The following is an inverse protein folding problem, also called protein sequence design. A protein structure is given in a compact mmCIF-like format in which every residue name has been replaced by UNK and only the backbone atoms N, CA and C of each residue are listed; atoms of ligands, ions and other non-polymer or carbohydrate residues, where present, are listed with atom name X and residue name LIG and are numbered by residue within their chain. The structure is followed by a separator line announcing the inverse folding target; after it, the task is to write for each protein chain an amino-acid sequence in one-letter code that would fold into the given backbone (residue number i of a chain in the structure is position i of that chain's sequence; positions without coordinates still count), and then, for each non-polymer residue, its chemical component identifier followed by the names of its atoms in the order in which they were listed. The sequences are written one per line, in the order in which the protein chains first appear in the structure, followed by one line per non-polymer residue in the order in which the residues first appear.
data_IF_225001063318
#
_entry.id   IF_225001063318
#
_cell.length_a   1.000
_cell.length_b   1.000
_cell.length_c   1.000
_cell.angle_alpha   90.00
_cell.angle_beta   90.00
_cell.angle_gamma   90.00
#
_symmetry.space_group_name_H-M   'P 1'
#
loop_
_entity.id
_entity.type
_entity.pdbx_description
1 polymer ?
#
# COMPACT_ATOMS: atom_id res chain seq x y z
N UNK A 1 4.62 -5.10 3.88
CA UNK A 1 3.67 -5.93 5.15
C UNK A 1 3.56 -5.21 6.45
N UNK A 2 2.82 -4.88 7.07
CA UNK A 2 2.48 -4.38 8.32
C UNK A 2 3.48 -4.73 9.55
N UNK A 3 3.35 -6.10 9.68
CA UNK A 3 3.97 -6.50 11.15
C UNK A 3 5.90 -6.12 10.63
N UNK A 4 6.22 -6.85 9.75
CA UNK A 4 7.50 -5.96 9.43
C UNK A 4 7.95 -4.49 9.40
N UNK A 5 7.41 -3.76 9.23
CA UNK A 5 7.26 -2.28 9.42
C UNK A 5 7.09 -1.61 10.49
N UNK A 6 6.10 -2.58 11.48
CA UNK A 6 5.97 -1.92 12.95
C UNK A 6 5.19 -3.52 13.63
N UNK A 7 5.90 -4.28 14.21
CA UNK A 7 5.08 -5.03 15.05
C UNK A 7 4.04 -4.74 16.05
N UNK A 8 4.07 -3.83 16.66
CA UNK A 8 2.99 -2.99 17.57
C UNK A 8 1.62 -1.94 16.38
N UNK A 9 2.07 -1.95 15.48
CA UNK A 9 1.59 -1.50 14.31
C UNK A 9 0.34 -2.61 14.00
N UNK A 10 0.89 -3.66 14.03
CA UNK A 10 -0.07 -5.00 13.58
C UNK A 10 -0.85 -5.63 15.16
N UNK A 11 -0.31 -5.09 15.96
CA UNK A 11 -1.44 -5.36 17.29
C UNK A 11 -2.42 -4.61 17.75
N UNK A 12 -1.96 -3.36 17.23
CA UNK A 12 -3.43 -2.45 17.26
C UNK A 12 -3.88 -2.55 16.09
N UNK A 13 -3.74 -3.03 14.93
CA UNK A 13 -5.30 -2.88 13.94
C UNK A 13 -5.63 -4.02 13.65
N UNK A 14 -4.76 -5.11 13.85
CA UNK A 14 -5.32 -6.83 13.24
C UNK A 14 -5.85 -7.56 14.96
N UNK A 15 -4.86 -7.54 15.57
CA UNK A 15 -5.35 -8.28 17.11
C UNK A 15 -5.94 -7.42 17.99
N UNK A 16 -5.75 -5.70 17.58
CA UNK A 16 -7.01 -5.51 18.42
C UNK A 16 -8.16 -4.29 17.83
N UNK A 17 -8.01 -4.55 16.68
CA UNK A 17 -9.49 -3.80 15.97
C UNK A 17 -9.10 -2.53 15.88
N UNK A 18 -8.28 -1.28 16.36
CA UNK A 18 -8.15 -0.67 16.49
C UNK A 18 -7.65 0.21 15.46
N UNK A 19 -8.98 0.86 14.09
CA UNK A 19 -8.72 1.26 13.38
C UNK A 19 -8.06 2.64 13.03
N UNK A 20 -6.89 2.90 12.40
CA UNK A 20 -6.91 4.87 11.81
C UNK A 20 -7.20 4.79 10.32
N UNK A 21 -7.43 5.79 9.85
CA UNK A 21 -7.58 6.47 8.44
C UNK A 21 -6.48 6.30 8.05
N UNK A 22 -6.21 5.99 7.18
CA UNK A 22 -4.49 6.50 6.04
C UNK A 22 -5.20 7.91 5.86
N UNK A 23 -3.60 9.12 5.96
CA UNK A 23 -3.62 10.21 5.92
C UNK A 23 -3.78 10.92 4.52
N UNK A 24 -4.86 11.83 4.35
CA UNK A 24 -4.73 12.43 2.85
C UNK A 24 -3.81 12.02 1.42
N UNK A 25 -2.50 12.09 1.94
CA UNK A 25 -1.40 11.34 0.90
C UNK A 25 -1.48 10.18 0.61
N UNK A 26 -2.19 9.31 1.50
CA UNK A 26 -2.62 7.89 0.80
C UNK A 26 -3.68 7.67 0.34
N UNK A 27 -4.89 8.60 1.07
CA UNK A 27 -6.10 8.63 -0.01
C UNK A 27 -6.32 8.91 -1.71
N UNK A 28 -4.94 9.96 -1.82
CA UNK A 28 -4.54 10.45 -3.08
C UNK A 28 -4.04 9.14 -4.12
N UNK A 29 -2.81 8.49 -3.42
CA UNK A 29 -2.08 7.33 -3.74
C UNK A 29 -3.38 6.43 -4.51
N UNK A 30 -3.90 6.24 -3.37
CA UNK A 30 -5.39 5.29 -3.43
C UNK A 30 -6.11 5.73 -4.59
N UNK A 31 -6.60 6.79 -5.00
CA UNK A 31 -7.41 7.08 -5.94
C UNK A 31 -6.57 7.08 -6.84
N UNK A 32 -5.30 6.96 -7.28
CA UNK A 32 -4.87 7.18 -8.66
C UNK A 32 -4.77 5.25 -8.88
N UNK A 33 -4.39 4.28 -7.95
CA UNK A 33 -4.57 2.81 -7.96
C UNK A 33 -6.17 2.70 -8.91
N UNK A 34 -7.22 3.13 -8.00
CA UNK A 34 -8.55 2.78 -8.44
C UNK A 34 -9.03 3.41 -9.96
N UNK A 35 -8.65 4.69 -10.47
CA UNK A 35 -8.32 5.34 -11.91
C UNK A 35 -7.54 4.35 -12.60
N UNK A 36 -6.26 4.10 -12.17
CA UNK A 36 -5.79 2.79 -13.46
C UNK A 36 -6.42 1.54 -13.48
N UNK A 37 -6.91 1.42 -12.31
CA UNK A 37 -7.30 -0.12 -12.28
C UNK A 37 -8.66 0.25 -13.29
N UNK A 38 -9.80 1.21 -13.40
CA UNK A 38 -10.82 1.08 -13.91
C UNK A 38 -10.67 1.21 -15.18
N UNK A 39 -9.44 2.55 -15.41
CA UNK A 39 -8.49 2.27 -17.24
C UNK A 39 -8.30 1.15 -17.77
N UNK A 40 -7.68 0.04 -16.78
CA UNK A 40 -7.15 -1.17 -17.34
C UNK A 40 -7.76 -2.26 -17.42
N UNK A 41 -9.04 -2.29 -16.54
CA UNK A 41 -10.32 -3.23 -16.92
C UNK A 41 -11.09 -2.34 -17.99
N UNK A 42 -10.91 -1.40 -18.57
CA UNK A 42 -11.81 -1.19 -19.66
C UNK A 42 -11.13 -1.33 -21.21
N UNK A 43 -9.89 -1.09 -20.65
CA UNK A 43 -8.71 -1.07 -21.73
C UNK A 43 -8.79 -3.01 -22.36
N UNK A 44 -8.44 -4.04 -20.78
CA UNK A 44 -8.83 -5.11 -21.67
C UNK A 44 -9.96 -5.50 -21.96
N UNK A 45 -11.12 -4.70 -21.97
CA UNK A 45 -12.75 -5.12 -22.83
C UNK A 45 -12.45 -4.62 -23.99
N UNK A 46 -11.88 -3.54 -24.22
CA UNK A 46 -12.10 -2.59 -25.82
C UNK A 46 -10.97 -2.28 -26.40
N UNK A 47 -9.86 -2.32 -25.89
CA UNK A 47 -8.39 -2.47 -26.53
C UNK A 47 -8.05 -0.98 -26.17
N UNK A 48 -8.47 -0.44 -25.79
CA UNK A 48 -8.58 1.51 -25.68
C UNK A 48 -8.50 2.11 -24.36
N UNK A 49 -9.32 1.90 -23.44
CA UNK A 49 -9.51 1.90 -22.44
C UNK A 49 -10.11 3.30 -22.07
N UNK A 50 -10.01 4.01 -20.99
CA UNK A 50 -10.36 5.35 -20.84
C UNK A 50 -9.50 6.45 -21.52
N UNK A 51 -10.19 7.79 -22.41
CA UNK A 51 -10.01 8.71 -22.25
C UNK A 51 -8.85 9.73 -20.90
N UNK A 52 -7.59 10.18 -21.17
CA UNK A 52 -7.05 11.24 -20.66
C UNK A 52 -8.28 11.78 -19.68
N UNK A 53 -8.89 12.45 -20.52
CA UNK A 53 -9.65 13.11 -19.84
C UNK A 53 -11.09 12.86 -18.76
N UNK A 54 -11.35 11.79 -19.41
CA UNK A 54 -12.02 10.65 -18.32
C UNK A 54 -11.60 10.03 -16.95
N UNK A 55 -10.57 9.82 -17.35
CA UNK A 55 -9.75 9.46 -16.19
C UNK A 55 -9.50 10.32 -14.85
N UNK A 56 -8.57 11.71 -15.71
CA UNK A 56 -9.05 12.99 -14.53
C UNK A 56 -9.69 13.08 -14.22
N UNK A 57 -11.22 13.11 -14.33
CA UNK A 57 -12.89 13.30 -14.17
C UNK A 57 -13.04 12.20 -13.04
N UNK A 58 -12.54 10.91 -13.35
CA UNK A 58 -12.57 10.00 -12.25
C UNK A 58 -11.95 10.06 -11.46
N UNK A 59 -10.46 10.06 -11.60
CA UNK A 59 -9.44 10.29 -10.67
C UNK A 59 -10.04 11.36 -9.27
N UNK A 60 -10.58 12.41 -9.31
CA UNK A 60 -11.40 13.29 -9.04
C UNK A 60 -12.18 13.36 -7.85
N UNK A 61 -13.18 12.59 -8.95
CA UNK A 61 -14.39 11.58 -8.04
C UNK A 61 -14.52 11.03 -7.08
N UNK A 62 -13.04 10.11 -7.51
CA UNK A 62 -12.99 8.76 -6.53
C UNK A 62 -12.05 9.21 -5.05
N UNK A 63 -11.27 10.76 -5.42
CA UNK A 63 -10.63 11.04 -4.65
C UNK A 63 -11.02 12.09 -3.78
N UNK A 64 -12.54 12.69 -4.30
CA UNK A 64 -13.44 13.51 -3.33
C UNK A 64 -13.92 12.55 -2.21
N UNK A 65 -14.65 11.48 -2.94
CA UNK A 65 -15.03 10.39 -1.57
C UNK A 65 -14.08 10.08 -0.93
N UNK A 66 -13.15 9.35 -1.40
CA UNK A 66 -11.78 8.86 -0.36
C UNK A 66 -11.81 10.28 1.02
N UNK A 67 -11.66 11.46 0.61
CA UNK A 67 -11.49 12.24 1.45
C UNK A 67 -12.59 12.67 2.53
N UNK A 68 -13.87 12.06 2.06
CA UNK A 68 -15.34 12.36 2.39
C UNK A 68 -15.32 11.14 3.61
N UNK A 69 -14.81 10.21 3.09
CA UNK A 69 -14.61 8.67 4.28
C UNK A 69 -13.39 9.22 5.37
N UNK A 70 -12.22 9.73 4.71
CA UNK A 70 -11.32 10.27 5.86
C UNK A 70 -11.53 11.24 6.63
N UNK A 71 -12.73 11.94 6.48
CA UNK A 71 -13.40 13.26 7.33
C UNK A 71 -14.03 12.28 8.44
N UNK A 72 -14.76 11.68 7.83
CA UNK A 72 -15.96 10.76 8.85
C UNK A 72 -14.98 9.46 9.62
N UNK A 73 -13.62 9.18 9.31
CA UNK A 73 -12.97 8.09 9.91
C UNK A 73 -12.44 9.23 10.93
N UNK A 74 -11.43 10.13 10.23
CA UNK A 74 -10.96 11.03 11.38
C UNK A 74 -11.65 11.51 12.36
N UNK A 75 -12.58 12.25 12.36
CA UNK A 75 -14.03 12.85 13.45
C UNK A 75 -13.84 11.84 14.53
N UNK A 76 -13.89 10.18 14.46
CA UNK A 76 -14.36 9.04 15.36
C UNK A 76 -12.69 8.83 15.76
N UNK A 77 -11.72 9.03 15.07
CA UNK A 77 -10.62 8.61 16.00
C UNK A 77 -9.58 9.49 15.99
N UNK A 78 -9.98 10.91 15.97
CA UNK A 78 -9.23 11.93 16.58
C UNK A 78 -8.33 12.13 17.98
N UNK A 79 -9.42 11.97 18.41
CA UNK A 79 -8.80 11.40 20.27
C UNK A 79 -7.49 10.85 20.27
N UNK A 80 -7.38 9.79 19.51
CA UNK A 80 -6.05 8.56 19.44
C UNK A 80 -5.15 9.15 18.79
N UNK A 81 -5.08 10.52 17.89
CA UNK A 81 -4.11 10.77 17.67
C UNK A 81 -3.49 11.52 18.05
N UNK A 82 -2.15 12.05 17.67
CA UNK A 82 -1.35 12.82 18.30
C UNK A 82 -1.90 14.68 17.55
N UNK A 83 -1.64 15.80 18.58
CA UNK A 83 -2.11 17.07 18.23
C UNK A 83 -1.07 17.18 17.05
N UNK A 84 0.12 17.16 16.60
CA UNK A 84 1.24 17.20 15.77
C UNK A 84 0.83 16.52 14.73
N UNK A 85 0.47 15.08 14.48
CA UNK A 85 -0.27 14.51 13.21
C UNK A 85 -1.72 15.00 12.60
N UNK A 86 -2.73 15.42 13.65
CA UNK A 86 -3.34 16.53 13.16
C UNK A 86 -3.38 17.90 12.30
N UNK A 87 -2.09 18.68 13.39
CA UNK A 87 -1.53 19.37 12.51
C UNK A 87 -0.56 19.72 10.95
N UNK A 88 -0.25 18.06 10.89
CA UNK A 88 0.30 18.21 10.06
C UNK A 88 -0.61 17.51 8.42
N UNK A 89 -1.53 16.90 8.92
CA UNK A 89 -2.51 16.76 7.81
C UNK A 89 -3.72 18.09 7.73
N UNK A 90 -4.40 19.14 8.35
CA UNK A 90 -4.53 20.16 7.88
C UNK A 90 -3.52 21.03 7.44
N UNK A 91 -2.14 20.70 7.10
CA UNK A 91 -1.08 21.59 6.27
C UNK A 91 -1.35 21.31 4.79
N UNK A 92 -1.67 19.63 4.94
CA UNK A 92 -1.54 19.38 3.59
C UNK A 92 -3.04 19.91 2.56
N UNK A 93 -2.51 20.34 1.29
CA UNK A 93 -3.51 21.41 0.45
C UNK A 93 -3.84 20.71 -0.79
N UNK A 94 -5.44 20.14 0.06
CA UNK A 94 -6.16 19.40 -1.21
C UNK A 94 -5.98 19.49 -2.54
N UNK A 95 -5.96 21.12 -3.06
CA UNK A 95 -6.11 21.40 -4.55
C UNK A 95 -4.71 21.04 -4.58
N UNK A 96 -3.86 21.21 -3.81
CA UNK A 96 -1.95 20.67 -5.02
C UNK A 96 -2.26 19.23 -4.72
N UNK A 97 -2.27 18.09 -3.90
CA UNK A 97 -3.19 16.58 -4.31
C UNK A 97 -4.04 16.63 -5.81
N UNK A 98 -4.74 17.27 -5.89
CA UNK A 98 -5.86 17.13 -7.09
C UNK A 98 -4.28 17.62 -8.28
N UNK A 99 -4.13 18.75 -8.06
CA UNK A 99 -2.91 19.02 -9.31
C UNK A 99 -1.88 17.85 -9.47
N UNK A 100 -1.61 17.36 -8.46
CA UNK A 100 -0.61 16.33 -8.40
C UNK A 100 -1.36 15.17 -9.28
N UNK A 101 -2.40 14.67 -8.32
CA UNK A 101 -2.89 13.30 -9.44
C UNK A 101 -3.58 13.68 -10.93
N UNK A 102 -3.74 14.65 -11.41
CA UNK A 102 -3.48 15.13 -12.74
C UNK A 102 -2.71 14.95 -13.78
N UNK A 103 -1.76 15.71 -13.07
CA UNK A 103 -0.01 15.67 -14.08
C UNK A 103 0.15 13.94 -13.86
N UNK A 104 0.03 13.38 -12.95
CA UNK A 104 0.53 11.80 -12.83
C UNK A 104 -0.42 11.11 -13.87
N UNK A 105 -1.56 11.88 -13.89
CA UNK A 105 -1.97 10.66 -14.96
C UNK A 105 -1.60 11.29 -16.84
N UNK A 106 -1.56 12.40 -16.50
CA UNK A 106 -0.99 13.03 -17.88
C UNK A 106 0.15 12.00 -18.64
N UNK A 107 0.95 12.01 -17.20
CA UNK A 107 2.50 11.56 -17.54
C UNK A 107 2.19 10.27 -17.83
N UNK A 108 1.27 9.34 -16.89
CA UNK A 108 1.37 7.76 -17.28
C UNK A 108 0.75 7.06 -18.61
N UNK A 109 -0.52 7.98 -18.94
CA UNK A 109 -1.11 7.94 -20.07
C UNK A 109 -0.54 8.33 -21.48
N UNK A 110 0.85 9.27 -21.31
CA UNK A 110 1.66 9.32 -22.52
C UNK A 110 2.63 8.49 -22.17
N UNK A 111 3.75 7.89 -21.41
CA UNK A 111 4.32 7.13 -21.17
C UNK A 111 4.15 5.70 -20.98
N UNK A 112 3.52 5.20 -20.25
CA UNK A 112 3.03 3.70 -19.81
C UNK A 112 2.02 3.49 -20.39
N UNK A 113 0.92 4.36 -20.60
CA UNK A 113 -0.31 3.27 -20.92
C UNK A 113 0.14 3.14 -22.89
N UNK A 114 0.40 3.32 -23.26
CA UNK A 114 0.46 3.00 -25.02
C UNK A 114 1.81 1.69 -25.09
N UNK A 115 2.16 1.28 -23.50
CA UNK A 115 3.16 0.14 -23.55
C UNK A 115 2.33 -1.00 -22.90
N UNK A 116 1.27 -1.12 -22.49
CA UNK A 116 0.55 -1.73 -21.76
C UNK A 116 -0.14 -2.17 -22.09
N UNK A 117 -0.47 -3.55 -22.33
CA UNK A 117 -1.89 -4.42 -22.89
C UNK A 117 -2.27 -5.36 -21.65
N UNK A 118 -3.31 -4.53 -20.98
CA UNK A 118 -3.74 -5.81 -19.47
C UNK A 118 -4.31 -7.42 -19.98
N UNK A 119 -3.49 -8.14 -19.08
CA UNK A 119 -4.49 -9.54 -18.96
C UNK A 119 -4.38 -9.53 -17.72
N UNK A 120 -4.42 -9.33 -16.39
CA UNK A 120 -4.78 -9.82 -15.31
C UNK A 120 -4.95 -8.17 -14.76
N UNK A 121 -6.13 -7.49 -14.22
CA UNK A 121 -6.21 -5.90 -13.74
C UNK A 121 -6.94 -6.42 -12.29
N UNK A 122 -6.07 -6.40 -10.95
CA UNK A 122 -6.53 -6.02 -9.55
C UNK A 122 -7.45 -7.42 -9.38
N UNK A 123 -6.37 -8.83 -9.70
CA UNK A 123 -7.17 -9.64 -9.72
C UNK A 123 -6.30 -10.13 -8.33
N UNK A 124 -7.62 -10.59 -7.52
CA UNK A 124 -7.25 -11.43 -6.17
C UNK A 124 -6.56 -12.61 -6.22
N UNK A 125 -6.11 -13.14 -5.15
CA UNK A 125 -5.59 -14.18 -5.28
C UNK A 125 -5.07 -14.47 -3.73
N UNK A 126 -5.35 -15.77 -3.48
CA UNK A 126 -5.39 -16.53 -2.23
C UNK A 126 -4.64 -18.46 -2.26
N UNK A 127 -3.46 -17.90 -2.00
CA UNK A 127 -2.18 -19.05 -1.35
C UNK A 127 -2.31 -19.42 -0.42
N UNK A 128 -2.63 -21.19 -0.43
CA UNK A 128 -2.36 -21.85 1.13
C UNK A 128 -0.71 -21.94 1.55
N UNK A 129 -0.60 -21.42 2.70
CA UNK A 129 0.91 -21.15 3.63
C UNK A 129 1.02 -21.82 4.26
N UNK A 130 -0.03 -22.98 4.74
CA UNK A 130 0.40 -24.11 5.90
C UNK A 130 -0.90 -24.63 6.14
N UNK A 131 -1.07 -25.17 7.10
CA UNK A 131 -3.01 -25.73 7.78
C UNK A 131 -3.61 -25.15 7.69
N UNK A 132 -3.61 -23.84 8.26
CA UNK A 132 -4.39 -22.54 8.28
C UNK A 132 -4.40 -21.61 8.27
N UNK A 133 -3.58 -21.12 7.36
CA UNK A 133 -3.15 -19.68 6.76
C UNK A 133 -3.24 -19.56 5.18
N UNK A 134 -3.34 -18.30 4.79
CA UNK A 134 -4.01 -17.89 3.71
C UNK A 134 -3.17 -16.79 3.49
N UNK A 135 -2.12 -17.11 1.94
CA UNK A 135 -1.54 -15.84 1.71
C UNK A 135 -2.38 -14.78 0.58
N UNK A 136 -3.03 -13.76 1.20
CA UNK A 136 -4.00 -13.29 0.28
C UNK A 136 -3.54 -11.77 -0.31
N UNK A 137 -3.71 -11.34 -1.60
CA UNK A 137 -3.63 -10.50 -1.66
C UNK A 137 -4.38 -10.00 -3.48
N UNK A 138 -3.98 -9.22 -3.80
CA UNK A 138 -4.29 -8.48 -5.04
C UNK A 138 -3.40 -7.90 -6.04
N UNK A 139 -3.41 -8.58 -7.35
CA UNK A 139 -2.18 -7.92 -8.47
C UNK A 139 -2.75 -6.67 -9.33
N UNK A 140 -1.98 -5.86 -8.55
CA UNK A 140 -2.38 -4.31 -9.65
C UNK A 140 -2.76 -4.71 -11.51
N UNK A 141 -1.52 -4.80 -11.99
CA UNK A 141 -1.62 -5.23 -13.63
C UNK A 141 -0.67 -6.50 -13.88
N UNK A 142 -1.00 -6.88 -14.69
CA UNK A 142 -0.43 -7.87 -15.80
C UNK A 142 -1.03 -7.86 -17.16
N UNK A 143 0.53 -7.99 -17.99
CA UNK A 143 0.00 -7.39 -19.45
C UNK A 143 -0.09 -8.74 -19.94
N UNK A 144 -0.21 -8.33 -21.52
CA UNK A 144 -0.56 -9.81 -22.29
C UNK A 144 1.00 -10.36 -22.84
N UNK A 145 2.29 -9.88 -22.29
CA UNK A 145 3.73 -10.12 -22.89
C UNK A 145 4.16 -10.95 -21.38
N UNK A 146 3.53 -11.15 -20.40
CA UNK A 146 3.46 -11.80 -19.45
C UNK A 146 4.40 -10.94 -17.87
N UNK A 147 3.98 -9.55 -18.23
CA UNK A 147 4.95 -8.81 -17.41
C UNK A 147 4.56 -8.65 -16.35
N UNK A 148 4.34 -8.40 -14.83
CA UNK A 148 3.24 -7.91 -13.93
C UNK A 148 4.40 -6.37 -13.74
N UNK A 149 3.31 -5.63 -13.22
CA UNK A 149 3.83 -3.62 -13.46
C UNK A 149 2.68 -3.54 -11.34
N UNK A 150 3.30 -3.36 -11.04
CA UNK A 150 3.60 -2.74 -9.74
C UNK A 150 3.03 -1.03 -9.47
N UNK A 151 2.23 -0.47 -9.40
CA UNK A 151 2.33 0.54 -9.52
C UNK A 151 2.68 1.01 -8.54
N UNK A 152 3.61 2.20 -8.07
CA UNK A 152 3.75 3.06 -6.40
C UNK A 152 3.27 4.65 -7.17
N UNK A 153 3.44 5.30 -6.26
CA UNK A 153 2.90 6.93 -6.26
C UNK A 153 4.56 7.33 -5.09
N UNK A 154 4.57 8.52 -5.39
CA UNK A 154 5.88 8.93 -4.55
C UNK A 154 6.11 10.48 -4.72
N UNK A 155 6.64 10.95 -3.66
CA UNK A 155 6.85 12.45 -3.92
C UNK A 155 8.68 12.14 -3.30
N UNK A 156 9.39 11.47 -3.36
CA UNK A 156 10.87 11.17 -3.05
C UNK A 156 11.37 9.79 -4.52
N UNK A 157 12.32 10.46 -4.64
CA UNK A 157 13.22 9.51 -5.95
C UNK A 157 13.31 8.27 -5.05
N UNK A 158 12.88 6.95 -5.87
CA UNK A 158 12.97 5.40 -5.53
C UNK A 158 14.63 5.14 -5.58
N UNK A 159 15.13 4.36 -4.69
CA UNK A 159 16.56 3.52 -4.26
C UNK A 159 16.33 2.37 -5.33
N UNK A 160 17.15 2.20 -6.48
CA UNK A 160 17.14 0.79 -6.79
C UNK A 160 17.40 -0.16 -5.68
N UNK A 161 18.17 -0.03 -4.65
CA UNK A 161 18.60 -1.25 -3.81
C UNK A 161 16.87 -1.47 -2.74
N UNK A 162 16.28 -0.44 -2.62
CA UNK A 162 15.03 -0.50 -1.46
C UNK A 162 13.97 -1.63 -2.63
N UNK A 163 14.42 -1.75 -3.88
CA UNK A 163 13.31 -2.72 -4.71
C UNK A 163 13.62 -4.04 -4.72
N UNK A 164 15.32 -4.18 -4.92
CA UNK A 164 15.56 -5.83 -4.78
C UNK A 164 15.36 -6.48 -3.62
N UNK A 165 15.42 -5.73 -2.18
CA UNK A 165 14.46 -6.22 -0.97
C UNK A 165 13.01 -6.63 -1.03
N UNK A 166 12.04 -6.11 -1.92
CA UNK A 166 10.80 -5.61 -1.52
C UNK A 166 10.42 -7.44 -1.94
N UNK A 167 10.20 -7.54 -0.86
CA UNK A 167 8.76 -8.79 -0.28
C UNK A 167 8.07 -8.92 -1.36
N UNK A 168 6.85 -7.81 -1.43
CA UNK A 168 5.54 -7.89 -2.31
C UNK A 168 6.16 -8.01 -4.13
N UNK A 169 7.44 -8.28 -4.37
CA UNK A 169 7.58 -8.61 -5.62
C UNK A 169 7.77 -10.37 -5.58
N UNK A 170 8.21 -10.37 -4.78
CA UNK A 170 8.22 -12.22 -4.78
C UNK A 170 7.04 -13.03 -4.31
N UNK A 171 5.77 -12.23 -3.47
CA UNK A 171 4.70 -12.43 -3.51
C UNK A 171 3.80 -12.39 -4.83
N UNK A 172 3.80 -11.21 -5.58
CA UNK A 172 3.79 -11.29 -6.46
C UNK A 172 4.02 -12.38 -8.07
N UNK A 173 5.08 -12.84 -8.25
CA UNK A 173 5.84 -13.75 -8.57
C UNK A 173 4.86 -15.12 -8.56
N UNK A 174 4.72 -15.28 -6.95
CA UNK A 174 4.37 -16.32 -6.54
C UNK A 174 2.87 -16.54 -7.08
N UNK A 175 1.45 -15.62 -6.80
CA UNK A 175 0.65 -15.35 -6.90
C UNK A 175 0.47 -15.52 -8.37
N UNK A 176 1.44 -14.66 -9.54
CA UNK A 176 1.04 -14.71 -10.86
C UNK A 176 1.74 -16.35 -11.28
N UNK A 177 2.53 -16.84 -10.97
CA UNK A 177 2.80 -18.70 -11.25
C UNK A 177 1.63 -19.49 -11.11
N UNK A 178 0.87 -19.46 -9.88
CA UNK A 178 -0.56 -20.14 -9.43
C UNK A 178 -1.41 -19.57 -10.45
N UNK A 179 -1.32 -18.12 -10.77
CA UNK A 179 -2.73 -17.87 -11.16
C UNK A 179 -2.73 -18.54 -12.86
N UNK A 180 -1.51 -18.42 -13.52
CA UNK A 180 -0.94 -18.72 -14.97
C UNK A 180 -0.61 -19.75 -14.89
N UNK A 181 0.10 -20.93 -14.31
CA UNK A 181 0.78 -22.19 -14.38
C UNK A 181 2.07 -22.08 -15.24
N UNK A 182 2.82 -20.76 -14.63
CA UNK A 182 3.83 -20.43 -15.68
C UNK A 182 4.22 -19.32 -14.96
N UNK A 183 5.89 -18.75 -14.41
CA UNK A 183 6.49 -17.80 -14.64
C UNK A 183 6.22 -16.63 -15.31
N UNK A 184 6.31 -15.69 -14.68
CA UNK A 184 6.19 -14.45 -15.21
C UNK A 184 8.03 -13.82 -15.90
N UNK A 185 7.38 -13.03 -16.97
CA UNK A 185 8.55 -13.15 -18.37
C UNK A 185 9.20 -11.69 -16.92
N UNK A 186 8.92 -11.30 -16.85
CA UNK A 186 9.17 -9.58 -15.72
C UNK A 186 8.47 -9.22 -14.98
N UNK A 187 8.77 -8.45 -14.09
CA UNK A 187 8.44 -7.50 -12.93
C UNK A 187 8.88 -6.16 -12.94
N UNK A 188 7.65 -5.14 -13.20
CA UNK A 188 8.19 -4.11 -12.97
C UNK A 188 7.73 -3.37 -12.02
N UNK A 189 8.66 -2.38 -11.18
CA UNK A 189 7.63 -1.32 -10.29
C UNK A 189 8.14 0.11 -10.74
N UNK A 190 6.26 0.59 -11.09
CA UNK A 190 6.43 1.76 -12.08
C UNK A 190 5.94 2.54 -11.22
N UNK A 191 6.92 3.49 -11.06
CA UNK A 191 6.72 4.78 -9.59
C UNK A 191 6.18 5.88 -10.84
N UNK A 192 5.13 6.82 -10.56
CA UNK A 192 4.95 7.97 -10.55
C UNK A 192 5.50 9.38 -9.84
N UNK A 193 6.40 9.45 -10.03
CA UNK A 193 7.39 10.77 -8.89
C UNK A 193 6.93 11.81 -8.86
N UNK A 194 6.22 12.34 -8.16
CA UNK A 194 5.97 13.60 -7.78
C UNK A 194 6.91 15.09 -7.64
N UNK A 195 7.34 16.00 -8.13
CA UNK A 195 8.06 17.19 -7.60
C UNK A 195 6.83 18.13 -7.71
N UNK A 196 7.36 19.18 -7.29
CA UNK A 196 6.53 20.46 -6.63
C UNK A 196 5.36 21.31 -8.16
N UNK A 197 6.05 20.94 -8.98
CA UNK A 197 5.63 21.21 -10.31
C UNK A 197 5.31 20.29 -11.76
N UNK A 198 6.13 19.24 -11.18
CA UNK A 198 5.99 18.38 -12.30
C UNK A 198 5.99 16.90 -12.37
N UNK A 199 5.84 15.59 -13.00
CA UNK A 199 5.43 14.19 -12.59
C UNK A 199 6.42 13.61 -13.61
N UNK A 200 6.94 13.01 -13.07
CA UNK A 200 7.90 11.48 -14.71
C UNK A 200 7.69 10.68 -13.44
N UNK A 201 7.57 9.18 -14.58
CA UNK A 201 7.75 7.93 -14.29
C UNK A 201 9.07 7.72 -14.46
N UNK A 202 9.45 6.70 -13.45
CA UNK A 202 10.91 5.95 -12.86
C UNK A 202 10.37 4.57 -13.04
N UNK A 203 10.91 3.84 -13.60
CA UNK A 203 10.45 2.33 -13.58
C UNK A 203 11.65 1.38 -13.49
N UNK A 204 11.79 0.34 -12.63
CA UNK A 204 12.78 -0.88 -12.39
C UNK A 204 12.60 -1.81 -12.49
N UNK A 205 13.04 -2.49 -13.80
CA UNK A 205 12.55 -3.36 -14.30
C UNK A 205 13.67 -4.84 -13.81
N UNK A 206 12.97 -5.79 -13.47
CA UNK A 206 13.73 -7.08 -13.43
C UNK A 206 13.47 -8.42 -14.62
N UNK A 207 14.48 -8.78 -15.39
CA UNK A 207 13.93 -9.23 -16.14
C UNK A 207 13.97 -11.11 -15.58
N UNK A 208 13.57 -11.60 -15.90
CA UNK A 208 13.54 -13.33 -15.40
C UNK A 208 13.31 -12.88 -14.15
N UNK A 209 12.72 -12.59 -13.60
CA UNK A 209 12.52 -12.44 -11.99
C UNK A 209 12.85 -14.33 -10.67
N UNK A 210 13.62 -14.09 -10.25
CA UNK A 210 14.05 -15.38 -9.04
C UNK A 210 13.40 -15.49 -8.10
N UNK A 211 12.27 -15.75 -6.95
CA UNK A 211 11.81 -15.92 -6.65
C UNK A 211 11.70 -17.30 -5.56
N UNK A 212 12.09 -17.56 -3.87
CA UNK A 212 12.50 -18.89 -3.58
C UNK A 212 10.74 -18.73 -2.71
N UNK A 213 9.73 -19.41 -2.83
CA UNK A 213 8.32 -19.58 -2.11
C UNK A 213 8.66 -20.31 -0.59
N UNK A 214 9.95 -21.12 -0.67
CA UNK A 214 9.85 -21.66 1.04
C UNK A 214 10.40 -20.43 1.57
N UNK A 215 11.57 -19.45 1.29
CA UNK A 215 11.69 -17.91 1.92
C UNK A 215 10.50 -17.24 2.12
N UNK A 216 9.46 -17.31 1.18
CA UNK A 216 7.79 -16.36 1.28
C UNK A 216 7.54 -16.98 2.26
N UNK A 217 7.34 -18.41 2.23
CA UNK A 217 6.16 -18.73 3.77
C UNK A 217 7.01 -19.19 4.90
N UNK A 218 8.53 -19.51 4.53
CA UNK A 218 9.12 -19.21 6.33
C UNK A 218 9.09 -17.94 6.72
N UNK A 219 9.07 -16.95 6.09
CA UNK A 219 8.74 -15.53 6.36
C UNK A 219 7.50 -15.28 6.94
N UNK A 220 6.33 -15.83 6.57
CA UNK A 220 4.83 -16.15 7.09
C UNK A 220 5.13 -16.52 8.32
N UNK A 221 5.62 -18.05 8.11
CA UNK A 221 5.43 -18.42 9.85
C UNK A 221 5.87 -18.01 10.35
N UNK A 222 7.26 -17.78 10.02
CA UNK A 222 7.92 -16.78 11.27
C UNK A 222 6.95 -15.51 12.06
N UNK A 223 6.45 -14.82 10.99
CA UNK A 223 5.93 -13.73 11.86
C UNK A 223 4.75 -14.28 12.55
N UNK A 224 3.64 -14.94 12.01
CA UNK A 224 2.26 -15.55 12.59
C UNK A 224 2.68 -16.45 13.74
N UNK A 225 4.08 -17.32 13.63
CA UNK A 225 4.71 -17.71 15.22
C UNK A 225 4.95 -16.58 16.07
N UNK A 226 5.64 -15.73 15.56
CA UNK A 226 6.10 -14.37 16.72
C UNK A 226 4.64 -13.83 17.15
N UNK A 227 3.27 -13.32 15.91
CA UNK A 227 1.96 -13.15 16.54
C UNK A 227 1.24 -13.94 17.54
N UNK A 228 1.12 -15.31 17.48
CA UNK A 228 0.99 -16.12 18.84
C UNK A 228 2.05 -16.08 20.04
N UNK A 229 2.71 -16.05 19.84
CA UNK A 229 3.80 -15.67 21.23
C UNK A 229 3.81 -14.34 21.60
N UNK A 230 2.67 -13.37 20.95
CA UNK A 230 2.70 -11.94 21.24
C UNK A 230 4.06 -10.97 21.34
N UNK A 231 4.62 -11.61 20.55
CA UNK A 231 5.98 -10.53 20.10
C UNK A 231 5.51 -9.80 19.12
N UNK A 232 4.93 -8.12 20.19
CA UNK A 232 5.29 -7.19 19.56
C UNK A 232 6.02 -6.05 19.64
N UNK A 233 7.35 -5.63 18.94
CA UNK A 233 8.16 -4.65 19.26
C UNK A 233 7.99 -3.54 18.40
N UNK A 234 8.36 -2.09 19.42
CA UNK A 234 8.11 -0.84 18.77
C UNK A 234 9.52 -0.91 17.98
N UNK A 235 9.56 -0.46 16.44
CA UNK A 235 10.68 0.31 16.07
C UNK A 235 10.56 1.40 16.31
N UNK A 236 12.28 1.78 16.86
CA UNK A 236 12.52 2.90 17.97
C UNK A 236 12.44 4.33 16.67
N UNK A 237 12.02 5.26 17.29
CA UNK A 237 11.83 6.59 16.51
C UNK A 237 13.74 7.01 15.77
N UNK A 238 14.19 6.67 16.16
CA UNK A 238 15.25 6.94 16.16
C UNK A 238 15.74 5.48 14.89
N UNK A 239 15.31 4.88 14.71
CA UNK A 239 15.79 4.02 13.81
C UNK A 239 14.49 3.90 12.52
N UNK A 240 13.21 4.65 12.91
CA UNK A 240 12.56 5.24 11.19
C UNK A 240 11.72 6.25 11.89
N UNK A 241 12.03 7.64 10.55
CA UNK A 241 10.99 8.43 10.71
C UNK A 241 9.47 8.02 10.64
N UNK A 242 9.24 6.99 10.14
CA UNK A 242 7.59 6.42 10.34
C UNK A 242 6.82 6.35 11.64
N UNK A 243 8.24 6.38 13.27
CA UNK A 243 7.42 6.12 14.59
C UNK A 243 8.02 7.58 14.87
N UNK A 244 6.93 8.65 14.12
CA UNK A 244 7.21 10.26 14.79
C UNK A 244 5.60 10.83 15.27
N UNK A 245 5.52 11.62 15.74
CA UNK A 245 4.82 12.04 16.56
C UNK A 245 3.54 12.81 15.21
N UNK A 246 4.52 13.11 14.13
CA UNK A 246 3.80 14.05 13.04
C UNK A 246 3.05 12.96 12.34
N UNK A 247 3.54 11.70 11.97
CA UNK A 247 3.31 10.26 11.08
C UNK A 247 2.60 8.82 11.38
N UNK A 248 3.21 8.68 12.34
CA UNK A 248 2.56 7.33 12.97
C UNK A 248 0.97 7.84 14.13
N UNK A 249 -0.04 7.18 13.26
CA UNK A 249 -1.18 7.43 13.96
C UNK A 249 -1.70 6.65 14.92
N UNK A 250 -0.37 6.15 15.49
CA UNK A 250 -0.24 4.96 16.70
C UNK A 250 0.25 5.19 17.80
N UNK A 251 0.69 6.50 18.11
CA UNK A 251 2.00 7.07 18.46
C UNK A 251 1.66 7.17 20.26
N UNK A 252 0.45 7.44 20.37
CA UNK A 252 -0.32 7.94 21.40
C UNK A 252 -0.53 6.45 22.52
N UNK A 253 -0.61 5.26 21.60
CA UNK A 253 -0.98 3.76 21.71
C UNK A 253 0.75 3.15 22.07
N UNK A 254 1.60 3.51 21.16
CA UNK A 254 2.85 2.66 21.54
C UNK A 254 3.60 3.72 22.79
N UNK A 255 2.66 5.40 22.94
CA UNK A 255 3.66 5.55 24.38
C UNK A 255 2.73 5.15 25.33
N UNK A 256 1.48 4.63 25.31
CA UNK A 256 0.48 4.13 26.56
C UNK A 256 1.44 2.58 26.88
N UNK A 257 1.07 1.71 25.75
CA UNK A 257 2.34 -0.07 25.60
C UNK A 257 3.07 0.51 26.81
N UNK A 258 4.52 1.70 26.34
CA UNK A 258 5.54 1.30 26.96
C UNK A 258 4.84 2.05 28.40
N UNK A 259 4.36 2.83 28.65
CA UNK A 259 4.24 2.95 30.05
C UNK A 259 3.40 2.02 30.69
N UNK A 260 2.56 1.16 30.64
CA UNK A 260 1.75 0.30 31.31
C UNK A 260 1.76 -0.88 31.08
N UNK A 261 3.32 -1.39 30.10
CA UNK A 261 3.26 -2.28 29.84
C UNK A 261 2.84 -3.08 29.05
N UNK A 262 3.00 -4.35 28.80
CA UNK A 262 2.05 -5.11 27.22
C UNK A 262 0.66 -5.93 28.78
N UNK A 263 0.89 -6.56 29.60
CA UNK A 263 0.00 -7.36 30.43
C UNK A 263 -1.22 -6.03 30.36
N UNK A 264 -0.92 -5.06 31.16
CA UNK A 264 -1.96 -4.07 31.26
C UNK A 264 -2.77 -3.27 30.23
N UNK A 265 -1.94 -3.09 29.42
CA UNK A 265 -2.31 -2.76 28.04
C UNK A 265 -3.47 -3.96 27.24
N UNK A 266 -2.65 -5.23 27.56
CA UNK A 266 -3.63 -5.84 27.04
C UNK A 266 -5.50 -6.07 27.30
N UNK A 267 -5.15 -6.17 28.96
CA UNK A 267 -6.22 -5.74 29.50
C UNK A 267 -7.46 -5.09 29.28
N UNK A 268 -6.67 -3.87 29.08
CA UNK A 268 -7.38 -2.67 28.87
C UNK A 268 -8.16 -2.56 27.08
N UNK A 269 -7.45 -2.94 26.39
CA UNK A 269 -8.21 -3.40 25.11
C UNK A 269 -8.79 -4.20 24.63
N UNK A 270 -8.15 -5.65 25.30
CA UNK A 270 -8.71 -6.75 24.65
C UNK A 270 -10.26 -6.54 25.40
N UNK A 271 -11.04 -6.06 26.65
CA UNK A 271 -12.11 -6.07 27.26
C UNK A 271 -12.95 -5.47 26.61
N UNK A 272 -12.42 -4.04 25.85
CA UNK A 272 -13.12 -3.60 25.34
C UNK A 272 -13.80 -3.96 23.52
N UNK A 273 -13.76 -5.22 23.44
CA UNK A 273 -14.01 -5.61 22.33
C UNK A 273 -15.26 -7.26 22.35
N UNK A 274 -15.23 -7.30 23.31
CA UNK A 274 -16.62 -7.86 23.96
C UNK A 274 -17.83 -7.19 24.16
#
# INVERSE_FOLDING_TARGET
MTYVRCAEHYLFRYALGIKRPPGKAMKHGFALHETFAYHFDQKKKDSKGLKVRDAKEFFVEVFRNALEEYEGEMEETKSLVTKEFLLKEKEIDVNELVAMGLRGIDVYFKEMNPKMFPDLVEEPFAIPAGNSLQLVGKIDMTDKKGVIHELKTTRRMPNAQDINLDQQLAIYQLAYQMLKGKPAKGITKDYIVFSRRDAKIVQFKIDKPFFDKNVVFRNIDTIMEAVRRNIFYCIHPAESWVCSKEWCGYYKLHAELRKAGFAKFMVRYMIQQK
#
